data_IF_024758537067
#
_entry.id   IF_024758537067
#
_cell.length_a   1.000
_cell.length_b   1.000
_cell.length_c   1.000
_cell.angle_alpha   90.00
_cell.angle_beta   90.00
_cell.angle_gamma   90.00
#
_symmetry.space_group_name_H-M   'P 1'
#
loop_
_entity.id
_entity.type
_entity.pdbx_description
1 polymer ?
#
# COMPACT_ATOMS: atom_id res chain seq x y z
N UNK A 1 43.51 -12.60 -14.38
CA UNK A 1 41.88 -13.46 -14.42
C UNK A 1 41.53 -13.32 -13.18
N UNK A 2 40.59 -12.59 -13.06
CA UNK A 2 39.92 -11.27 -13.42
C UNK A 2 39.10 -10.31 -12.16
N UNK A 3 39.45 -9.00 -11.48
CA UNK A 3 38.49 -8.25 -11.15
C UNK A 3 37.94 -8.35 -9.69
N UNK A 4 38.45 -8.89 -8.56
CA UNK A 4 38.10 -7.87 -7.27
C UNK A 4 37.43 -6.58 -7.30
N UNK A 5 36.60 -6.32 -7.94
CA UNK A 5 35.60 -5.17 -7.83
C UNK A 5 34.22 -5.28 -7.34
N UNK A 6 34.14 -5.34 -6.22
CA UNK A 6 34.42 -3.45 -5.40
C UNK A 6 33.07 -3.45 -4.63
N UNK A 7 33.69 -2.50 -3.43
CA UNK A 7 32.45 -1.93 -2.45
C UNK A 7 31.40 -1.54 -2.23
N UNK A 8 30.77 -2.50 -1.78
CA UNK A 8 29.25 -1.63 -0.94
C UNK A 8 29.52 -1.77 0.92
N UNK A 9 30.39 -1.19 1.72
CA UNK A 9 30.26 -1.17 2.82
C UNK A 9 29.19 -1.71 3.81
N UNK A 10 29.52 -2.66 4.26
CA UNK A 10 28.83 -3.34 5.37
C UNK A 10 27.96 -2.87 6.14
N UNK A 11 28.27 -1.40 6.73
CA UNK A 11 27.33 -1.20 7.82
C UNK A 11 26.20 -0.05 7.05
N UNK A 12 25.69 0.23 5.30
CA UNK A 12 24.94 1.07 5.01
C UNK A 12 23.49 -0.22 5.10
N UNK A 13 23.75 -1.78 4.77
CA UNK A 13 23.03 -2.95 4.13
C UNK A 13 22.78 -3.20 5.87
N UNK A 14 23.78 -3.26 6.85
CA UNK A 14 23.14 -3.51 7.87
C UNK A 14 22.19 -2.63 9.11
N UNK A 15 22.17 -1.64 8.45
CA UNK A 15 21.69 -0.50 9.75
C UNK A 15 20.31 -0.69 8.81
N UNK A 16 19.80 -1.23 7.86
CA UNK A 16 18.53 -1.69 6.82
C UNK A 16 17.89 -2.96 7.43
N UNK A 17 18.44 -3.51 7.72
CA UNK A 17 18.41 -5.14 7.88
C UNK A 17 17.31 -5.25 9.36
N UNK A 18 18.41 -4.24 10.26
CA UNK A 18 17.77 -4.46 11.94
C UNK A 18 16.66 -4.50 12.32
N UNK A 19 15.51 -4.94 11.41
CA UNK A 19 14.27 -4.77 11.26
C UNK A 19 13.20 -6.02 10.81
N UNK A 20 13.79 -6.88 9.74
CA UNK A 20 13.61 -7.08 9.11
C UNK A 20 14.13 -8.71 9.46
N UNK A 21 13.54 -9.77 10.12
CA UNK A 21 14.11 -11.38 10.44
C UNK A 21 14.21 -11.87 9.65
N UNK A 22 13.55 -11.73 8.00
CA UNK A 22 13.42 -12.73 7.40
C UNK A 22 14.56 -12.23 5.95
N UNK A 23 15.01 -13.39 5.26
CA UNK A 23 15.97 -13.04 3.96
C UNK A 23 15.75 -12.67 2.88
N UNK A 24 16.04 -12.64 2.02
CA UNK A 24 15.08 -12.31 0.89
C UNK A 24 14.41 -13.56 0.05
N UNK A 25 14.99 -14.32 -0.21
CA UNK A 25 14.71 -15.48 -0.54
C UNK A 25 13.47 -16.40 0.29
N UNK A 26 13.34 -15.61 1.38
CA UNK A 26 12.18 -16.63 2.79
C UNK A 26 11.01 -15.43 2.71
N UNK A 27 11.58 -14.00 1.64
CA UNK A 27 9.92 -13.18 1.67
C UNK A 27 8.97 -13.99 0.52
N UNK A 28 9.63 -14.62 -0.22
CA UNK A 28 8.91 -15.07 -1.81
C UNK A 28 7.35 -15.48 -0.91
N UNK A 29 6.31 -15.50 -1.56
CA UNK A 29 5.04 -16.09 -1.63
C UNK A 29 4.93 -17.63 -1.48
N UNK A 30 4.84 -18.82 -1.34
CA UNK A 30 4.19 -20.06 -1.60
C UNK A 30 2.54 -19.26 -2.46
N UNK A 31 3.11 -20.30 -3.23
CA UNK A 31 1.66 -20.49 -4.52
C UNK A 31 0.19 -20.54 -3.12
N UNK A 32 -0.59 -19.95 -3.66
CA UNK A 32 -1.94 -20.17 -3.01
C UNK A 32 -1.88 -19.53 -1.46
N UNK A 33 -0.49 -18.98 -0.95
CA UNK A 33 -0.95 -18.51 0.31
C UNK A 33 -1.78 -16.98 0.24
N UNK A 34 -2.10 -16.40 1.21
CA UNK A 34 -2.53 -15.02 0.97
C UNK A 34 -1.40 -14.16 1.04
N UNK A 35 -1.65 -13.02 0.66
CA UNK A 35 -0.61 -11.95 1.02
C UNK A 35 -0.36 -11.42 2.22
N UNK A 36 0.31 -10.85 3.47
CA UNK A 36 0.49 -10.97 4.57
C UNK A 36 0.48 -8.70 4.24
N UNK A 37 0.24 -8.45 5.79
CA UNK A 37 0.62 -6.97 5.67
C UNK A 37 1.69 -6.70 6.45
N UNK A 38 3.21 -5.81 6.56
CA UNK A 38 4.36 -5.80 7.09
C UNK A 38 3.34 -4.77 8.20
N UNK A 39 4.04 -4.93 9.42
CA UNK A 39 3.20 -4.34 10.63
C UNK A 39 4.43 -2.92 10.67
N UNK A 40 3.92 -1.90 10.94
CA UNK A 40 4.95 -0.53 10.67
C UNK A 40 4.47 0.18 12.40
N UNK A 41 5.54 -0.33 12.99
CA UNK A 41 5.13 0.50 14.42
C UNK A 41 3.74 -0.04 15.01
N UNK A 42 2.97 0.70 15.38
CA UNK A 42 1.70 0.06 16.27
C UNK A 42 0.54 0.21 15.46
N UNK A 43 0.42 -0.11 14.28
CA UNK A 43 -0.29 -0.73 13.38
C UNK A 43 -0.71 -1.68 12.65
N UNK A 44 -0.49 -2.70 13.83
CA UNK A 44 -1.30 -3.86 13.69
C UNK A 44 -3.04 -3.94 13.78
N UNK A 45 -3.87 -3.64 14.42
CA UNK A 45 -4.84 -3.35 14.18
C UNK A 45 -5.91 -2.84 12.71
N UNK A 46 -5.14 -2.00 12.41
CA UNK A 46 -5.05 -1.68 10.46
C UNK A 46 -5.02 -2.77 9.87
N UNK A 47 -4.11 -3.46 10.14
CA UNK A 47 -3.90 -4.87 9.37
C UNK A 47 -4.75 -5.77 9.52
N UNK A 48 -5.14 -5.95 10.77
CA UNK A 48 -6.24 -7.27 10.85
C UNK A 48 -7.54 -6.57 9.59
N UNK A 49 -7.34 -5.47 10.20
CA UNK A 49 -9.11 -4.49 9.01
C UNK A 49 -8.62 -4.91 8.08
N UNK A 50 -8.00 -4.63 7.43
CA UNK A 50 -7.60 -4.06 5.88
C UNK A 50 -7.58 -5.87 5.37
N UNK A 51 -6.72 -6.77 6.19
CA UNK A 51 -7.35 -8.28 5.86
C UNK A 51 -8.71 -8.74 5.60
N UNK A 52 -9.44 -8.56 6.57
CA UNK A 52 -10.70 -8.79 6.94
C UNK A 52 -11.71 -7.84 5.68
N UNK A 53 -11.29 -6.76 5.22
CA UNK A 53 -12.21 -5.92 4.44
C UNK A 53 -12.26 -6.78 3.26
N UNK A 54 -10.25 -7.46 2.88
CA UNK A 54 -10.06 -7.38 1.49
C UNK A 54 -10.86 -9.26 1.35
N UNK A 55 -10.95 -9.57 1.99
CA UNK A 55 -11.76 -10.99 1.99
C UNK A 55 -12.90 -11.21 2.23
N UNK A 56 -14.06 -10.13 2.48
CA UNK A 56 -15.08 -9.96 2.53
C UNK A 56 -15.09 -9.55 0.75
N UNK A 57 -15.79 -10.72 -0.21
CA UNK A 57 -15.95 -10.97 -1.69
C UNK A 57 -16.60 -9.70 -1.96
N UNK A 58 -17.41 -9.11 -1.77
CA UNK A 58 -18.37 -7.89 -2.28
C UNK A 58 -17.28 -6.93 -1.73
N UNK A 59 -16.79 -6.51 -0.99
CA UNK A 59 -15.88 -5.19 -0.97
C UNK A 59 -14.48 -5.75 -1.39
N UNK A 60 -14.01 -6.31 -1.45
CA UNK A 60 -12.59 -6.70 -2.07
C UNK A 60 -12.73 -6.56 -3.50
N UNK A 61 -13.77 -6.93 -4.26
CA UNK A 61 -14.35 -6.81 -5.80
C UNK A 61 -14.27 -5.13 -5.92
N UNK A 62 -15.50 -4.67 -5.42
CA UNK A 62 -15.86 -3.24 -5.18
C UNK A 62 -14.52 -2.24 -5.36
N UNK A 63 -13.07 -2.12 -4.55
CA UNK A 63 -12.16 -1.80 -4.54
C UNK A 63 -11.35 -1.94 -5.45
N UNK A 64 -11.27 -3.24 -6.32
CA UNK A 64 -10.48 -3.42 -7.50
C UNK A 64 -10.96 -3.10 -8.33
N UNK A 65 -12.37 -2.87 -8.99
CA UNK A 65 -13.11 -2.39 -9.52
C UNK A 65 -13.32 -0.86 -9.69
N UNK A 66 -12.57 -0.23 -9.10
CA UNK A 66 -13.30 1.02 -8.61
C UNK A 66 -12.19 2.13 -9.81
N UNK A 67 -13.17 2.50 -10.79
CA UNK A 67 -13.09 3.79 -11.52
C UNK A 67 -12.75 4.92 -10.79
N UNK A 68 -12.01 5.60 -10.51
CA UNK A 68 -11.82 6.68 -9.77
C UNK A 68 -11.35 7.60 -11.03
N UNK A 69 -11.57 7.57 -11.91
CA UNK A 69 -11.73 8.73 -12.78
C UNK A 69 -13.30 9.37 -12.37
N UNK A 70 -14.05 8.76 -12.86
CA UNK A 70 -15.45 9.37 -12.48
C UNK A 70 -15.68 9.81 -11.31
N UNK A 71 -14.77 10.27 -10.39
CA UNK A 71 -14.65 11.03 -9.21
C UNK A 71 -14.11 12.69 -10.22
N UNK A 72 -15.02 13.47 -10.77
CA UNK A 72 -15.13 15.04 -11.31
C UNK A 72 -14.73 15.56 -9.76
N UNK A 73 -13.41 16.13 -10.06
CA UNK A 73 -12.90 17.02 -9.36
C UNK A 73 -14.16 17.85 -8.43
N UNK A 74 -13.83 18.76 -7.73
CA UNK A 74 -15.12 19.73 -7.45
C UNK A 74 -14.81 20.85 -7.96
N UNK A 75 -15.99 21.47 -9.36
CA UNK A 75 -15.28 22.67 -10.28
C UNK A 75 -15.11 23.66 -9.28
N UNK A 76 -14.05 24.74 -9.49
CA UNK A 76 -13.69 25.75 -8.86
C UNK A 76 -14.42 27.25 -9.32
N UNK A 77 -15.59 26.84 -8.39
CA UNK A 77 -16.40 28.16 -8.76
C UNK A 77 -15.67 29.34 -8.07
N UNK A 78 -15.99 30.95 -8.67
CA UNK A 78 -15.22 32.59 -8.34
C UNK A 78 -15.42 31.94 -7.00
N UNK A 79 -16.61 32.24 -6.24
CA UNK A 79 -17.18 32.19 -4.85
C UNK A 79 -16.51 31.28 -4.06
N UNK A 80 -14.95 30.85 -3.38
CA UNK A 80 -15.06 29.84 -2.27
C UNK A 80 -15.44 30.44 -1.32
N UNK A 81 -16.06 29.92 -0.30
CA UNK A 81 -16.05 30.41 0.92
C UNK A 81 -15.31 29.27 1.93
N UNK A 82 -14.51 28.91 2.67
CA UNK A 82 -13.95 28.58 3.43
C UNK A 82 -14.53 26.39 3.67
N UNK A 83 -15.99 27.14 3.77
CA UNK A 83 -16.50 25.51 3.86
C UNK A 83 -16.43 24.66 2.34
N UNK A 84 -16.45 25.37 1.76
CA UNK A 84 -16.50 25.00 0.60
C UNK A 84 -14.50 24.27 0.19
N UNK A 85 -13.95 24.80 0.74
CA UNK A 85 -12.36 24.30 0.73
C UNK A 85 -12.09 23.44 1.24
N UNK A 86 -12.66 23.35 2.88
CA UNK A 86 -12.65 22.04 3.55
C UNK A 86 -13.36 21.00 2.65
N UNK A 87 -14.33 20.91 2.45
CA UNK A 87 -15.13 20.12 1.17
C UNK A 87 -14.56 19.15 0.10
N UNK A 88 -14.03 20.25 -0.86
CA UNK A 88 -13.10 19.92 -1.70
C UNK A 88 -11.46 19.32 -0.98
N UNK A 89 -10.90 19.69 0.38
CA UNK A 89 -9.69 18.72 0.18
C UNK A 89 -10.59 17.16 0.77
N UNK A 90 -11.30 17.47 1.74
CA UNK A 90 -11.67 16.11 2.72
C UNK A 90 -11.71 15.02 0.85
N UNK A 91 -12.73 15.65 -0.42
CA UNK A 91 -13.25 15.09 -1.23
C UNK A 91 -11.61 14.61 -2.03
N UNK A 92 -10.97 15.46 -1.99
CA UNK A 92 -9.37 14.80 -2.75
C UNK A 92 -8.61 13.68 -1.75
N UNK A 93 -8.67 13.91 -0.39
CA UNK A 93 -8.23 13.49 0.68
C UNK A 93 -8.75 11.91 0.48
N UNK A 94 -10.17 11.79 0.28
CA UNK A 94 -11.16 10.05 0.25
C UNK A 94 -10.44 10.15 -1.17
N UNK A 95 -10.40 10.37 -2.27
CA UNK A 95 -10.21 9.68 -3.31
C UNK A 95 -8.73 9.38 -3.34
N UNK A 96 -8.05 10.14 -2.66
CA UNK A 96 -6.20 9.33 -2.23
C UNK A 96 -6.54 8.15 -1.58
N UNK A 97 -6.91 8.28 -0.79
CA UNK A 97 -7.27 6.95 0.53
C UNK A 97 -8.00 6.07 -0.98
N UNK A 98 -8.91 6.40 -1.61
CA UNK A 98 -9.51 4.70 -2.27
C UNK A 98 -8.05 4.41 -2.83
N UNK A 99 -7.73 5.31 -3.64
CA UNK A 99 -6.58 5.02 -4.78
C UNK A 99 -5.76 4.11 -4.40
N UNK A 100 -4.69 4.60 -3.17
CA UNK A 100 -3.96 3.64 -2.20
C UNK A 100 -4.25 2.29 -1.75
N UNK A 101 -5.72 2.24 -1.07
CA UNK A 101 -6.43 1.34 -0.87
C UNK A 101 -6.82 -0.02 -2.19
N UNK A 102 -7.38 0.39 -3.22
CA UNK A 102 -7.11 -0.31 -4.46
C UNK A 102 -5.31 -0.87 -5.14
N UNK A 103 -4.25 0.23 -4.90
CA UNK A 103 -3.33 -0.32 -4.87
C UNK A 103 -2.67 -1.38 -3.84
N UNK A 104 -2.92 -1.24 -2.40
CA UNK A 104 -2.58 -2.40 -1.49
C UNK A 104 -3.80 -3.83 -2.13
N UNK A 105 -4.76 -3.89 -2.55
CA UNK A 105 -5.93 -4.43 -2.49
C UNK A 105 -5.09 -5.29 -4.03
N UNK A 106 -4.33 -4.97 -5.34
CA UNK A 106 -4.01 -5.11 -6.50
C UNK A 106 -2.33 -6.23 -5.76
N UNK A 107 -1.78 -5.48 -4.78
CA UNK A 107 -0.24 -5.60 -4.65
C UNK A 107 -1.03 -7.84 -3.83
N UNK A 108 -1.86 -7.07 -2.77
CA UNK A 108 -2.44 -8.38 -2.15
C UNK A 108 -2.84 -9.32 -3.28
N UNK A 109 -3.47 -9.31 -3.71
CA UNK A 109 -3.56 -10.25 -5.40
C UNK A 109 -2.49 -10.66 -5.86
N UNK A 110 -1.57 -9.91 -6.89
CA UNK A 110 -0.72 -10.44 -7.65
C UNK A 110 0.71 -10.42 -7.36
N UNK A 111 0.93 -9.90 -6.13
CA UNK A 111 2.10 -9.88 -5.39
C UNK A 111 2.70 -11.35 -5.40
N UNK A 112 4.11 -11.50 -5.11
CA UNK A 112 4.81 -12.10 -5.64
C UNK A 112 5.42 -12.91 -3.71
N UNK A 113 5.72 -11.25 -3.19
CA UNK A 113 6.07 -11.10 -1.94
C UNK A 113 5.07 -11.79 -0.55
N UNK A 114 5.29 -12.50 0.23
CA UNK A 114 4.64 -12.85 1.35
C UNK A 114 3.69 -11.41 2.41
N UNK A 115 4.69 -10.63 2.14
CA UNK A 115 3.77 -9.60 2.89
C UNK A 115 4.06 -8.57 1.62
N UNK A 116 2.93 -7.31 1.62
CA UNK A 116 2.86 -6.23 1.43
C UNK A 116 3.32 -5.22 1.83
#
# INVERSE_FOLDING_TARGET
>A
YLDYYGDYTNQEAEFLNDTEPLRLEERKRERHMPVGLRNIGNTCYFNCIMQIMYFIPCFGRKILELDLDKFKPVKKTRKKTLESEKEARKRESSKKLLDNLQQLFIEMTLSNRKYA
#
